data_IF_876729729101
#
_entry.id   IF_876729729101
#
_cell.length_a   1.000
_cell.length_b   1.000
_cell.length_c   1.000
_cell.angle_alpha   90.00
_cell.angle_beta   90.00
_cell.angle_gamma   90.00
#
_symmetry.space_group_name_H-M   'P 1'
#
loop_
_entity.id
_entity.type
_entity.pdbx_description
1 polymer ?
#
# COMPACT_ATOMS: atom_id res chain seq x y z
N UNK A 1 5.15 -5.53 18.74
CA UNK A 1 4.62 -5.24 18.25
C UNK A 1 5.88 -4.87 16.94
N UNK A 2 5.01 -5.10 15.81
CA UNK A 2 5.82 -4.96 14.34
C UNK A 2 6.30 -3.72 14.07
N UNK A 3 7.68 -3.30 13.53
CA UNK A 3 8.04 -1.68 13.20
C UNK A 3 7.14 -0.80 12.62
N UNK A 4 6.39 0.59 12.49
CA UNK A 4 6.26 1.18 11.67
C UNK A 4 6.85 1.10 10.07
N UNK A 5 7.84 1.28 10.15
CA UNK A 5 8.64 1.23 9.11
C UNK A 5 8.46 -0.23 8.10
N UNK A 6 8.18 -1.04 9.15
CA UNK A 6 8.00 -2.35 8.60
C UNK A 6 6.84 -2.70 8.06
N UNK A 7 5.78 -2.23 9.39
CA UNK A 7 4.47 -2.08 8.46
C UNK A 7 4.33 -1.31 6.93
N UNK A 8 5.13 -0.38 6.75
CA UNK A 8 4.91 0.81 5.54
C UNK A 8 5.42 -0.04 4.12
N UNK A 9 6.60 -0.86 4.48
CA UNK A 9 7.20 -1.84 3.46
C UNK A 9 6.01 -2.58 2.68
N UNK A 10 5.66 -3.23 4.19
CA UNK A 10 4.62 -4.69 3.88
C UNK A 10 3.58 -3.50 2.80
N UNK A 11 2.74 -2.69 3.06
CA UNK A 11 2.06 -1.68 2.03
C UNK A 11 2.59 -1.61 0.77
N UNK A 12 3.83 -1.21 0.85
CA UNK A 12 4.33 -0.75 -0.61
C UNK A 12 5.09 -2.28 -1.37
N UNK A 13 4.67 -3.41 -0.91
CA UNK A 13 4.53 -4.33 -1.61
C UNK A 13 3.51 -5.35 -2.65
N UNK A 14 3.23 -4.66 -3.84
CA UNK A 14 2.21 -4.58 -4.64
C UNK A 14 1.65 -5.70 -4.85
N UNK A 15 0.49 -6.38 -4.95
CA UNK A 15 0.22 -7.84 -5.93
C UNK A 15 0.58 -7.66 -7.05
N UNK A 16 1.18 -8.17 -7.96
CA UNK A 16 1.05 -8.27 -9.55
C UNK A 16 0.12 -8.98 -10.16
N UNK A 17 -0.97 -8.66 -10.85
CA UNK A 17 -2.08 -9.34 -11.34
C UNK A 17 -2.21 -9.36 -13.13
N UNK A 18 -1.80 -8.56 -13.56
CA UNK A 18 -1.27 -8.58 -14.97
C UNK A 18 0.15 -7.85 -15.23
N UNK A 19 0.49 -7.73 -16.85
CA UNK A 19 1.26 -6.99 -17.07
C UNK A 19 0.92 -5.33 -16.94
N UNK A 20 1.46 -4.83 -15.95
CA UNK A 20 1.56 -3.25 -15.69
C UNK A 20 -0.05 -3.16 -14.77
N UNK A 21 -0.34 -3.87 -14.14
CA UNK A 21 -1.13 -4.03 -13.44
C UNK A 21 -1.11 -4.78 -11.98
N UNK A 22 -1.21 -3.62 -10.61
CA UNK A 22 -0.73 -4.08 -9.42
C UNK A 22 -1.94 -3.52 -8.27
N UNK A 23 -2.38 -4.29 -7.56
CA UNK A 23 -3.30 -4.78 -6.30
C UNK A 23 -2.31 -4.03 -4.88
N UNK A 24 -2.94 -2.79 -4.58
CA UNK A 24 -2.44 -1.79 -3.15
C UNK A 24 -3.49 -2.30 -2.11
N UNK A 25 -2.91 -2.56 -1.16
CA UNK A 25 -3.85 -2.79 0.14
C UNK A 25 -3.98 -1.84 1.05
N UNK A 26 -5.06 -1.23 1.72
CA UNK A 26 -4.84 -0.35 2.64
C UNK A 26 -5.37 -0.85 3.98
N UNK A 27 -4.82 -0.46 4.77
CA UNK A 27 -5.04 -0.89 6.35
C UNK A 27 -6.68 -0.74 7.11
N UNK A 28 -7.05 -1.51 7.65
CA UNK A 28 -8.50 -1.57 8.13
C UNK A 28 -8.80 -0.14 8.73
N UNK A 29 -9.15 0.63 8.96
CA UNK A 29 -9.54 1.92 9.49
C UNK A 29 -11.13 1.79 9.69
N UNK A 30 -11.14 2.49 10.59
CA UNK A 30 -12.63 2.88 11.30
C UNK A 30 -13.56 4.01 10.11
N UNK A 31 -12.81 4.70 9.36
CA UNK A 31 -13.21 5.58 8.51
C UNK A 31 -12.67 5.14 6.96
N UNK A 32 -13.47 4.98 6.13
CA UNK A 32 -13.24 4.87 4.92
C UNK A 32 -12.31 5.67 3.87
N UNK A 33 -11.32 5.94 4.47
CA UNK A 33 -10.14 6.93 3.48
C UNK A 33 -9.12 6.42 3.48
N UNK A 34 -8.05 6.53 1.85
CA UNK A 34 -7.19 5.48 2.33
C UNK A 34 -6.06 7.27 2.18
N UNK A 35 -5.05 7.25 3.24
CA UNK A 35 -4.23 8.18 2.95
C UNK A 35 -3.70 8.55 1.33
N UNK A 36 -3.30 10.00 0.99
CA UNK A 36 -3.31 9.85 -0.11
C UNK A 36 -1.41 9.82 -0.23
N UNK A 37 -0.44 9.93 0.84
CA UNK A 37 1.18 9.47 0.77
C UNK A 37 0.88 7.94 0.62
N UNK A 38 -0.27 7.32 0.96
CA UNK A 38 0.03 5.86 1.05
C UNK A 38 -0.28 5.60 -0.62
N UNK A 39 -1.19 6.07 -1.63
CA UNK A 39 -1.39 5.93 -2.59
C UNK A 39 -0.38 6.64 -3.67
N UNK A 40 0.35 7.57 -3.06
CA UNK A 40 1.12 8.15 -4.39
C UNK A 40 3.15 7.48 -4.01
N UNK A 41 3.10 6.99 -2.80
CA UNK A 41 3.71 5.76 -2.88
C UNK A 41 3.69 4.38 -3.67
N UNK A 42 2.47 3.88 -3.10
CA UNK A 42 2.40 3.01 -3.86
C UNK A 42 2.59 2.73 -5.53
N UNK A 43 1.82 4.30 -6.27
CA UNK A 43 1.88 4.32 -7.61
C UNK A 43 3.27 4.34 -8.07
N UNK A 44 4.34 5.15 -7.47
CA UNK A 44 5.78 5.21 -7.27
C UNK A 44 6.54 3.89 -7.72
N UNK A 45 5.91 2.75 -7.25
CA UNK A 45 6.34 0.94 -7.00
C UNK A 45 5.81 0.38 -8.46
N UNK A 46 4.31 0.74 -8.61
CA UNK A 46 4.03 0.42 -9.20
C UNK A 46 5.05 0.12 -11.13
#
# INVERSE_FOLDING_TARGET
MTNPAEHLVDLLDLEPIEVNIFRGRSPEESLQRVFGGQVAGQALVA
#
